data_IF_554906368594
#
_entry.id   IF_554906368594
#
_cell.length_a   1.000
_cell.length_b   1.000
_cell.length_c   1.000
_cell.angle_alpha   90.00
_cell.angle_beta   90.00
_cell.angle_gamma   90.00
#
_symmetry.space_group_name_H-M   'P 1'
#
loop_
_entity.id
_entity.type
_entity.pdbx_description
1 polymer ?
#
# COMPACT_ATOMS: atom_id res chain seq x y z
N UNK A 1 -4.25 2.42 -23.15
CA UNK A 1 -3.12 3.75 -23.06
C UNK A 1 -2.20 4.13 -22.28
N UNK A 2 -2.59 4.22 -20.93
CA UNK A 2 -2.07 4.34 -19.68
C UNK A 2 -0.66 3.36 -20.03
N UNK A 3 -0.94 2.12 -19.79
CA UNK A 3 0.18 0.93 -20.22
C UNK A 3 1.21 1.07 -21.00
N UNK A 4 0.92 1.33 -22.20
CA UNK A 4 1.16 1.94 -23.64
C UNK A 4 2.36 2.84 -23.16
N UNK A 5 1.84 3.77 -22.21
CA UNK A 5 2.19 4.98 -22.19
C UNK A 5 3.76 5.10 -21.23
N UNK A 6 3.42 4.62 -19.76
CA UNK A 6 4.23 3.53 -19.08
C UNK A 6 5.01 2.77 -19.66
N UNK A 7 5.14 1.10 -20.53
CA UNK A 7 5.82 0.93 -21.21
C UNK A 7 7.21 1.79 -21.86
N UNK A 8 6.13 2.90 -23.28
CA UNK A 8 7.20 4.06 -23.56
C UNK A 8 8.11 4.92 -22.98
N UNK A 9 7.53 5.03 -21.37
CA UNK A 9 8.84 5.74 -20.72
C UNK A 9 9.93 4.72 -20.21
N UNK A 10 9.18 3.87 -20.34
CA UNK A 10 10.34 2.97 -19.65
C UNK A 10 11.64 2.44 -20.59
N UNK A 11 10.58 2.17 -22.01
CA UNK A 11 11.67 1.53 -23.05
C UNK A 11 12.59 3.04 -23.59
N UNK A 12 12.44 4.23 -23.40
CA UNK A 12 13.30 5.59 -23.84
C UNK A 12 13.58 6.12 -22.50
N UNK A 13 13.31 5.46 -21.18
CA UNK A 13 14.58 5.81 -20.15
C UNK A 13 14.27 6.75 -19.84
N UNK A 14 13.19 7.45 -19.83
CA UNK A 14 12.83 8.94 -19.19
C UNK A 14 12.16 9.33 -18.03
N UNK A 15 13.22 10.39 -17.42
CA UNK A 15 13.46 10.51 -15.83
C UNK A 15 11.79 11.17 -15.44
N UNK A 16 10.46 10.53 -16.11
CA UNK A 16 9.44 11.33 -16.04
C UNK A 16 8.78 10.33 -15.34
N UNK A 17 7.74 10.31 -14.50
CA UNK A 17 6.79 8.86 -13.78
C UNK A 17 5.50 9.43 -14.29
N UNK A 18 4.87 8.06 -14.67
CA UNK A 18 3.50 7.92 -15.13
C UNK A 18 2.71 7.71 -14.21
N UNK A 19 1.34 8.40 -13.64
CA UNK A 19 0.16 8.11 -12.63
C UNK A 19 -0.59 7.64 -13.24
N UNK A 20 -1.16 6.73 -12.85
CA UNK A 20 -2.62 6.57 -13.10
C UNK A 20 -3.60 6.94 -12.10
N UNK A 21 -4.45 7.68 -13.01
CA UNK A 21 -5.39 8.03 -11.97
C UNK A 21 -7.18 7.23 -12.38
N UNK A 22 -8.04 6.84 -11.46
CA UNK A 22 -9.09 6.55 -11.49
C UNK A 22 -10.27 7.17 -12.57
N UNK A 23 -10.84 6.21 -13.28
CA UNK A 23 -11.85 6.46 -14.00
C UNK A 23 -12.89 7.69 -13.60
N UNK A 24 -12.94 8.99 -13.74
CA UNK A 24 -13.61 9.59 -13.26
C UNK A 24 -15.11 9.82 -14.00
N UNK A 25 -15.94 9.69 -13.29
CA UNK A 25 -17.70 9.26 -13.78
C UNK A 25 -18.87 10.23 -13.71
N UNK A 26 -19.56 10.42 -14.43
CA UNK A 26 -20.97 10.81 -14.29
C UNK A 26 -21.32 10.04 -13.51
N UNK A 27 -22.98 10.63 -12.92
CA UNK A 27 -23.41 10.35 -11.24
C UNK A 27 -24.11 8.80 -11.84
N UNK A 28 -24.55 8.50 -13.22
CA UNK A 28 -25.07 7.32 -13.75
C UNK A 28 -23.68 6.24 -14.17
N UNK A 29 -22.24 6.36 -12.98
CA UNK A 29 -21.20 5.31 -13.57
C UNK A 29 -20.82 5.98 -14.71
N UNK A 30 -21.31 6.53 -16.07
CA UNK A 30 -20.87 6.66 -17.73
C UNK A 30 -18.82 7.31 -17.07
N UNK A 31 -18.30 7.00 -17.65
CA UNK A 31 -17.00 7.31 -17.83
C UNK A 31 -16.84 9.30 -18.49
N UNK A 32 -16.16 10.05 -17.57
CA UNK A 32 -16.30 11.21 -18.38
C UNK A 32 -15.89 11.06 -19.28
N UNK A 33 -16.43 11.60 -20.37
CA UNK A 33 -15.65 11.92 -21.97
C UNK A 33 -16.39 13.36 -23.13
N UNK A 34 -15.25 13.75 -23.28
CA UNK A 34 -15.96 14.96 -24.21
C UNK A 34 -16.64 14.55 -25.45
N UNK A 35 -16.50 12.72 -25.85
CA UNK A 35 -17.19 12.35 -26.24
C UNK A 35 -18.88 12.36 -26.20
N UNK A 36 -18.85 12.12 -24.70
CA UNK A 36 -20.17 12.11 -24.42
C UNK A 36 -21.56 13.20 -25.22
N UNK A 37 -20.95 14.50 -25.28
CA UNK A 37 -21.37 15.44 -25.59
C UNK A 37 -22.26 15.26 -26.93
N UNK A 38 -21.72 14.25 -28.09
CA UNK A 38 -22.43 13.74 -29.47
C UNK A 38 -23.11 12.35 -29.58
N UNK A 39 -23.82 12.63 -27.66
CA UNK A 39 -24.95 11.17 -27.84
C UNK A 39 -26.23 12.09 -27.66
N UNK A 40 -27.14 11.34 -28.90
CA UNK A 40 -28.50 12.10 -28.80
C UNK A 40 -28.81 11.46 -26.97
N UNK A 41 -30.23 12.17 -26.68
CA UNK A 41 -30.32 11.72 -25.33
C UNK A 41 -30.44 10.23 -24.69
N UNK A 42 -31.04 9.63 -25.81
CA UNK A 42 -31.63 7.82 -25.82
C UNK A 42 -30.50 7.56 -25.57
N UNK A 43 -28.99 7.96 -26.43
CA UNK A 43 -28.45 7.09 -26.80
C UNK A 43 -27.26 7.22 -25.42
N UNK A 44 -27.39 8.83 -24.70
CA UNK A 44 -26.82 9.06 -23.22
C UNK A 44 -27.10 8.41 -22.38
N UNK A 45 -28.32 7.97 -22.31
CA UNK A 45 -29.00 6.98 -21.86
C UNK A 45 -28.26 5.57 -21.42
N UNK A 46 -28.19 5.10 -22.67
CA UNK A 46 -28.16 3.83 -22.79
C UNK A 46 -26.84 3.62 -22.74
N UNK A 47 -25.68 4.48 -23.26
CA UNK A 47 -24.17 4.41 -22.68
C UNK A 47 -24.10 3.70 -21.29
N UNK A 48 -24.42 4.50 -20.34
CA UNK A 48 -24.36 4.26 -19.07
C UNK A 48 -24.64 2.60 -18.95
N UNK A 49 -25.08 1.60 -19.57
CA UNK A 49 -25.06 0.33 -19.74
C UNK A 49 -23.93 -0.19 -20.07
N UNK A 50 -22.78 0.56 -20.32
CA UNK A 50 -21.01 0.12 -20.68
C UNK A 50 -20.84 0.01 -18.69
N UNK A 51 -20.94 0.66 -18.25
CA UNK A 51 -20.67 0.52 -16.36
C UNK A 51 -21.21 -0.38 -16.35
N UNK A 52 -22.34 -0.59 -16.29
CA UNK A 52 -23.20 -1.81 -16.05
C UNK A 52 -22.66 -3.32 -16.10
N UNK A 53 -22.71 -3.08 -17.12
CA UNK A 53 -21.94 -4.07 -18.04
C UNK A 53 -20.37 -4.27 -16.88
N UNK A 54 -19.97 -3.77 -17.20
CA UNK A 54 -18.23 -4.18 -16.38
C UNK A 54 -18.41 -4.24 -15.12
N UNK A 55 -20.33 -3.38 -13.92
CA UNK A 55 -20.18 -3.98 -12.56
C UNK A 55 -20.61 -5.21 -12.88
N UNK A 56 -21.10 -5.61 -13.41
CA UNK A 56 -21.83 -7.32 -13.73
C UNK A 56 -20.91 -8.31 -13.43
N UNK A 57 -19.74 -8.11 -14.42
CA UNK A 57 -18.78 -8.90 -14.35
C UNK A 57 -17.81 -8.48 -12.82
N UNK A 58 -17.52 -7.23 -12.49
CA UNK A 58 -16.62 -7.13 -10.79
C UNK A 58 -17.79 -7.85 -9.84
N UNK A 59 -19.40 -8.12 -10.17
CA UNK A 59 -19.88 -8.50 -9.05
C UNK A 59 -19.74 -10.56 -9.20
N UNK A 60 -20.03 -10.90 -10.24
CA UNK A 60 -19.52 -12.39 -10.93
C UNK A 60 -18.28 -12.54 -9.99
N UNK A 61 -16.88 -12.06 -10.06
CA UNK A 61 -15.56 -12.05 -9.88
C UNK A 61 -15.85 -11.73 -7.94
N UNK A 62 -16.37 -11.05 -7.80
CA UNK A 62 -16.56 -10.83 -6.22
C UNK A 62 -16.91 -12.22 -5.58
N UNK A 63 -18.71 -12.67 -6.29
CA UNK A 63 -19.01 -13.61 -6.03
C UNK A 63 -18.30 -15.03 -6.05
N UNK A 64 -16.76 -14.89 -6.67
CA UNK A 64 -15.86 -16.63 -6.84
C UNK A 64 -15.48 -16.85 -8.51
N UNK A 65 -16.48 -16.05 -9.41
CA UNK A 65 -15.64 -16.25 -10.90
C UNK A 65 -14.53 -15.50 -11.05
N UNK A 66 -13.45 -16.52 -11.67
CA UNK A 66 -11.79 -16.48 -12.11
C UNK A 66 -12.12 -16.26 -13.73
N UNK A 67 -13.00 -17.30 -14.17
CA UNK A 67 -12.79 -17.39 -15.74
C UNK A 67 -13.18 -16.40 -16.69
N UNK A 68 -12.65 -16.10 -17.63
CA UNK A 68 -12.61 -14.63 -18.55
C UNK A 68 -14.01 -14.88 -19.48
N UNK A 69 -14.05 -16.35 -19.46
CA UNK A 69 -15.27 -16.51 -20.57
C UNK A 69 -16.25 -16.00 -19.89
N UNK A 70 -16.58 -16.62 -18.75
CA UNK A 70 -17.49 -16.40 -17.48
C UNK A 70 -18.14 -14.92 -17.18
N UNK A 71 -17.13 -14.09 -16.69
CA UNK A 71 -16.84 -12.73 -16.68
C UNK A 71 -17.48 -11.82 -18.09
N UNK A 72 -16.89 -12.16 -18.68
CA UNK A 72 -17.25 -11.65 -20.09
C UNK A 72 -18.68 -11.92 -20.37
N UNK A 73 -19.23 -13.26 -20.45
CA UNK A 73 -20.46 -13.00 -20.88
C UNK A 73 -21.62 -12.44 -19.59
N UNK A 74 -21.31 -12.82 -18.43
CA UNK A 74 -21.49 -11.79 -17.48
C UNK A 74 -21.89 -9.96 -17.87
N UNK A 75 -21.13 -9.35 -18.46
CA UNK A 75 -21.03 -8.23 -18.93
C UNK A 75 -21.42 -8.33 -19.98
N UNK A 76 -21.67 -9.08 -20.99
CA UNK A 76 -22.59 -9.44 -22.32
C UNK A 76 -24.24 -9.61 -22.36
N UNK A 77 -24.31 -9.98 -20.89
CA UNK A 77 -25.98 -10.24 -20.13
C UNK A 77 -26.67 -8.98 -20.03
N UNK A 78 -25.79 -8.04 -19.91
CA UNK A 78 -26.03 -6.47 -19.47
C UNK A 78 -26.16 -6.01 -20.70
N UNK A 79 -25.55 -6.09 -22.09
CA UNK A 79 -25.03 -5.26 -22.80
C UNK A 79 -26.18 -6.14 -24.16
N UNK A 80 -26.46 -7.13 -24.63
CA UNK A 80 -27.10 -7.59 -25.56
C UNK A 80 -28.55 -6.92 -25.23
N UNK A 81 -29.18 -6.75 -24.67
CA UNK A 81 -30.77 -5.98 -24.72
C UNK A 81 -30.53 -4.53 -25.53
N UNK A 82 -29.41 -3.84 -25.28
CA UNK A 82 -29.43 -2.70 -26.14
C UNK A 82 -28.86 -2.71 -27.22
N UNK A 83 -29.58 -2.96 -28.33
CA UNK A 83 -29.68 -2.99 -29.84
C UNK A 83 -28.37 -1.90 -30.58
N UNK A 84 -28.83 -0.93 -29.86
CA UNK A 84 -28.26 0.31 -29.84
C UNK A 84 -26.28 0.65 -30.09
N UNK A 85 -26.14 -0.81 -28.76
CA UNK A 85 -24.46 -0.57 -28.56
C UNK A 85 -24.09 -1.89 -29.59
N UNK A 86 -23.40 -1.09 -30.02
CA UNK A 86 -22.35 -2.61 -31.16
C UNK A 86 -20.80 -2.13 -30.46
N UNK A 87 -20.69 -3.59 -29.76
CA UNK A 87 -19.24 -3.72 -29.34
C UNK A 87 -18.19 -4.17 -30.17
N UNK A 88 -17.33 -3.26 -30.23
CA UNK A 88 -16.22 -3.14 -30.84
C UNK A 88 -15.05 -4.81 -30.28
N UNK A 89 -15.03 -4.29 -29.17
CA UNK A 89 -13.97 -5.81 -27.79
C UNK A 89 -15.06 -5.91 -26.48
N UNK A 90 -14.88 -6.47 -26.22
CA UNK A 90 -14.90 -6.92 -24.35
C UNK A 90 -13.63 -7.65 -24.29
N UNK A 91 -12.93 -7.47 -23.69
CA UNK A 91 -11.60 -8.48 -23.46
C UNK A 91 -11.03 -8.41 -22.22
N UNK A 92 -10.83 -9.30 -21.59
CA UNK A 92 -9.84 -10.23 -20.06
C UNK A 92 -8.95 -9.70 -20.60
N UNK A 93 -7.66 -8.89 -20.14
CA UNK A 93 -6.12 -8.57 -20.62
C UNK A 93 -5.81 -8.26 -19.21
N UNK A 94 -3.85 -8.48 -18.95
CA UNK A 94 -3.05 -8.50 -17.86
C UNK A 94 -3.01 -7.04 -18.24
N UNK A 95 -3.20 -6.01 -16.93
CA UNK A 95 -3.30 -5.06 -16.67
C UNK A 95 -1.89 -3.74 -17.56
N UNK A 96 -0.63 -4.62 -17.26
CA UNK A 96 0.65 -3.81 -17.83
C UNK A 96 0.99 -4.35 -19.30
N UNK A 97 0.77 -5.86 -19.65
CA UNK A 97 1.07 -6.44 -20.81
C UNK A 97 0.07 -6.36 -21.93
N UNK A 98 -0.96 -6.02 -21.13
CA UNK A 98 -2.10 -6.15 -22.24
C UNK A 98 -2.21 -7.66 -22.86
N UNK A 99 -2.12 -8.68 -22.37
CA UNK A 99 -1.83 -9.92 -23.38
C UNK A 99 -3.18 -10.59 -22.32
N UNK A 100 -4.41 -11.54 -23.63
CA UNK A 100 -5.54 -11.55 -22.99
C UNK A 100 -4.70 -12.97 -21.89
N UNK A 101 -6.13 -12.75 -20.88
CA UNK A 101 -5.94 -13.58 -19.86
C UNK A 101 -6.98 -15.06 -19.85
N UNK A 102 -6.90 -16.00 -19.79
CA UNK A 102 -7.66 -17.20 -19.64
C UNK A 102 -8.90 -16.89 -18.13
N UNK A 103 -7.70 -16.78 -17.10
CA UNK A 103 -8.75 -16.45 -15.92
C UNK A 103 -7.85 -15.43 -15.21
N UNK A 104 -8.16 -14.67 -14.01
CA UNK A 104 -7.87 -13.94 -13.27
C UNK A 104 -7.02 -14.64 -11.88
N UNK A 105 -6.03 -14.24 -11.92
CA UNK A 105 -5.19 -14.87 -10.31
C UNK A 105 -5.13 -13.90 -9.48
N UNK A 106 -4.40 -13.20 -9.35
CA UNK A 106 -4.23 -11.63 -9.18
C UNK A 106 -4.80 -10.65 -9.20
N UNK A 107 -4.54 -10.02 -10.72
CA UNK A 107 -5.19 -8.96 -11.30
C UNK A 107 -5.74 -9.13 -12.91
N UNK A 108 -6.67 -8.71 -13.03
CA UNK A 108 -7.32 -8.60 -14.62
C UNK A 108 -7.59 -6.84 -15.25
N UNK A 109 -7.44 -6.84 -16.08
CA UNK A 109 -8.59 -5.99 -16.96
C UNK A 109 -9.28 -6.58 -17.42
N UNK A 110 -10.84 -6.03 -17.36
CA UNK A 110 -11.85 -6.06 -18.04
C UNK A 110 -12.09 -4.52 -19.44
N UNK A 111 -11.34 -4.96 -20.37
CA UNK A 111 -11.72 -3.67 -20.77
C UNK A 111 -12.58 -3.67 -21.76
N UNK A 112 -13.63 -2.65 -22.18
CA UNK A 112 -14.66 -2.56 -23.39
C UNK A 112 -14.25 -1.53 -24.18
N UNK A 113 -14.61 -1.29 -25.77
CA UNK A 113 -14.67 -0.58 -26.62
C UNK A 113 -15.75 -0.62 -27.22
N UNK A 114 -17.02 0.41 -27.45
CA UNK A 114 -18.12 0.09 -27.94
C UNK A 114 -18.86 1.31 -29.14
N UNK A 115 -19.63 0.99 -29.48
CA UNK A 115 -19.85 2.58 -30.73
C UNK A 115 -21.86 2.41 -30.37
N UNK A 116 -21.66 3.77 -29.64
CA UNK A 116 -23.55 4.24 -29.97
C UNK A 116 -23.46 5.34 -31.38
N UNK A 117 -24.04 4.70 -32.18
CA UNK A 117 -24.49 5.67 -33.19
C UNK A 117 -23.05 5.73 -33.96
N UNK A 118 -22.06 7.02 -33.95
CA UNK A 118 -21.34 6.84 -34.72
C UNK A 118 -19.64 7.45 -33.66
N UNK A 119 -20.19 7.50 -32.11
CA UNK A 119 -19.53 7.89 -31.22
C UNK A 119 -19.18 6.43 -30.76
N UNK A 120 -17.64 6.69 -30.42
CA UNK A 120 -17.06 5.67 -30.00
C UNK A 120 -16.68 5.83 -28.86
N UNK A 121 -17.13 4.85 -27.62
CA UNK A 121 -16.91 4.71 -26.39
C UNK A 121 -16.05 4.21 -25.59
N UNK A 122 -15.36 4.35 -24.53
CA UNK A 122 -13.92 3.26 -24.06
C UNK A 122 -14.29 3.39 -22.59
N UNK A 123 -14.40 1.94 -21.84
CA UNK A 123 -14.12 2.00 -20.02
C UNK A 123 -13.60 0.59 -19.49
N UNK A 124 -13.51 1.06 -18.77
CA UNK A 124 -12.80 -0.39 -17.90
C UNK A 124 -13.04 -1.03 -16.30
N UNK A 125 -12.99 -1.71 -15.86
CA UNK A 125 -12.52 -2.06 -14.88
C UNK A 125 -11.45 -3.33 -13.99
N UNK A 126 -10.72 -2.80 -13.29
CA UNK A 126 -10.23 -3.94 -12.63
C UNK A 126 -10.35 -4.80 -11.69
N UNK A 127 -10.25 -6.34 -12.13
CA UNK A 127 -10.68 -6.60 -11.31
C UNK A 127 -9.74 -7.73 -10.23
N UNK A 128 -9.49 -7.34 -9.26
CA UNK A 128 -8.10 -7.84 -8.05
C UNK A 128 -8.72 -8.81 -7.22
N UNK A 129 -7.87 -10.13 -7.42
CA UNK A 129 -8.65 -11.41 -6.33
C UNK A 129 -7.46 -10.90 -5.09
N UNK A 130 -6.70 -10.13 -4.75
CA UNK A 130 -6.21 -9.63 -3.22
C UNK A 130 -6.93 -8.90 -2.96
N UNK A 131 -7.08 -8.97 -1.17
CA UNK A 131 -7.31 -8.13 -0.35
C UNK A 131 -7.04 -6.59 -0.39
N UNK A 132 -6.97 -5.71 0.14
CA UNK A 132 -6.73 -4.49 -0.18
C UNK A 132 -5.29 -4.52 1.14
N UNK A 133 -4.53 -3.56 0.34
CA UNK A 133 -2.74 -2.83 1.66
C UNK A 133 -2.78 -1.80 1.94
N UNK A 134 -3.23 -1.62 3.16
CA UNK A 134 -2.78 -0.05 3.44
C UNK A 134 -2.06 -0.41 3.96
N UNK A 135 -0.49 0.94 3.53
CA UNK A 135 0.09 1.36 3.97
C UNK A 135 0.50 2.70 4.24
N UNK A 136 1.25 2.90 5.47
CA UNK A 136 1.17 3.84 6.68
C UNK A 136 2.10 4.25 6.64
N UNK A 137 3.07 5.38 6.05
CA UNK A 137 4.27 6.07 6.04
C UNK A 137 4.24 7.19 6.95
N UNK A 138 5.33 7.30 7.62
CA UNK A 138 5.96 8.81 8.38
C UNK A 138 7.13 8.90 9.35
N UNK A 139 7.59 9.85 10.06
CA UNK A 139 8.76 10.00 10.64
C UNK A 139 8.86 9.29 12.09
N UNK A 140 9.37 9.03 12.74
CA UNK A 140 9.81 7.94 14.25
C UNK A 140 8.96 9.14 15.20
N UNK A 141 8.08 8.11 15.99
CA UNK A 141 7.10 8.94 16.71
C UNK A 141 6.09 9.66 16.57
N UNK A 142 5.51 9.58 15.25
CA UNK A 142 4.25 9.88 14.71
C UNK A 142 3.00 9.21 15.21
N UNK A 143 3.26 8.17 15.96
CA UNK A 143 2.41 7.24 16.55
C UNK A 143 1.54 6.19 15.29
N UNK A 144 2.83 5.82 14.39
CA UNK A 144 2.14 4.64 13.81
C UNK A 144 1.77 3.24 13.62
N UNK A 145 3.06 2.82 14.62
CA UNK A 145 2.51 1.62 15.18
C UNK A 145 1.45 1.41 15.78
N UNK A 146 0.99 2.15 16.83
CA UNK A 146 -0.01 2.17 17.54
C UNK A 146 -1.34 2.43 16.76
N UNK A 147 -1.27 3.30 15.94
CA UNK A 147 -2.49 3.90 14.42
C UNK A 147 -2.73 2.64 13.59
N UNK A 148 -1.32 1.76 13.22
CA UNK A 148 -1.54 0.75 11.82
C UNK A 148 -2.31 -0.63 12.41
N UNK A 149 -1.94 -0.84 13.96
CA UNK A 149 -2.26 -1.88 14.74
C UNK A 149 -3.94 -1.88 14.62
N UNK A 150 -4.47 -1.13 15.57
CA UNK A 150 -5.66 -0.54 15.61
C UNK A 150 -6.17 -0.79 14.22
N UNK A 151 -6.21 0.12 13.34
CA UNK A 151 -6.39 0.29 11.86
C UNK A 151 -6.59 -1.23 11.08
N UNK A 152 -6.21 -2.18 11.62
CA UNK A 152 -5.74 -3.53 11.50
C UNK A 152 -6.87 -4.24 11.78
N UNK A 153 -6.87 -3.91 12.92
CA UNK A 153 -7.74 -4.67 13.93
C UNK A 153 -9.36 -4.43 13.29
N UNK A 154 -9.73 -3.22 12.81
CA UNK A 154 -10.66 -2.56 12.60
C UNK A 154 -11.45 -3.00 11.52
N UNK A 155 -10.51 -3.12 10.46
CA UNK A 155 -10.53 -3.71 9.10
C UNK A 155 -10.54 -4.97 8.69
N UNK A 156 -10.29 -5.83 9.80
CA UNK A 156 -9.59 -7.20 9.74
C UNK A 156 -8.69 -7.35 8.58
N UNK A 157 -7.55 -6.78 8.94
CA UNK A 157 -6.49 -7.29 8.10
C UNK A 157 -5.12 -7.60 9.17
N UNK A 158 -4.11 -7.99 8.26
CA UNK A 158 -2.81 -8.15 8.81
C UNK A 158 -1.98 -7.24 9.20
N UNK A 159 -1.81 -6.75 10.68
CA UNK A 159 -0.60 -5.65 11.18
C UNK A 159 1.15 -6.05 10.70
N UNK A 160 1.52 -5.34 10.25
CA UNK A 160 2.84 -5.93 9.89
C UNK A 160 4.20 -4.53 10.10
N UNK A 161 4.55 -5.00 11.11
CA UNK A 161 5.70 -3.42 11.54
C UNK A 161 7.53 -4.07 10.62
N UNK A 162 7.42 -3.27 9.37
CA UNK A 162 8.48 -3.35 8.84
C UNK A 162 9.81 -2.84 9.56
N UNK A 163 9.72 -1.63 10.73
CA UNK A 163 10.81 -1.32 11.49
C UNK A 163 11.34 -2.63 12.40
N UNK A 164 10.44 -3.42 12.79
CA UNK A 164 10.69 -4.60 13.16
C UNK A 164 11.83 -5.74 12.39
N UNK A 165 11.33 -6.14 11.25
CA UNK A 165 12.23 -6.36 10.24
C UNK A 165 13.86 -6.59 10.12
N UNK A 166 13.60 -4.40 9.92
CA UNK A 166 15.13 -4.25 9.88
C UNK A 166 16.10 -4.38 11.60
N UNK A 167 14.70 -4.10 12.62
CA UNK A 167 15.75 -4.27 13.85
C UNK A 167 15.85 -5.77 14.24
N UNK A 168 15.62 -6.66 13.63
CA UNK A 168 15.90 -8.36 13.55
C UNK A 168 16.98 -8.52 12.82
N UNK A 169 16.96 -8.24 11.69
CA UNK A 169 18.59 -7.86 10.55
C UNK A 169 19.86 -7.31 11.85
N UNK A 170 19.56 -6.13 12.75
CA UNK A 170 20.36 -5.24 13.42
C UNK A 170 20.93 -6.43 14.31
N UNK A 171 19.66 -6.94 14.32
CA UNK A 171 20.01 -8.33 15.81
C UNK A 171 20.62 -9.10 15.60
N UNK A 172 20.80 -9.86 14.44
CA UNK A 172 21.53 -10.64 13.36
C UNK A 172 23.30 -10.22 13.57
N UNK A 173 23.11 -9.09 13.10
CA UNK A 173 24.81 -8.68 12.80
C UNK A 173 25.52 -8.43 13.91
N UNK A 174 25.01 -7.78 14.81
CA UNK A 174 25.46 -7.75 16.40
C UNK A 174 25.53 -8.92 17.34
N UNK A 175 24.41 -10.03 16.83
CA UNK A 175 24.80 -11.45 17.48
C UNK A 175 26.16 -12.18 17.17
N UNK A 176 26.18 -11.71 15.97
CA UNK A 176 27.86 -12.17 15.22
C UNK A 176 28.70 -11.27 15.41
N UNK A 177 28.80 -10.27 16.29
CA UNK A 177 29.69 -9.87 16.41
C UNK A 177 30.43 -8.82 15.14
N UNK A 178 29.72 -7.95 14.30
CA UNK A 178 29.81 -8.01 12.81
C UNK A 178 29.33 -6.12 13.50
N UNK A 179 30.24 -5.32 12.76
CA UNK A 179 30.18 -4.31 12.79
C UNK A 179 29.16 -3.56 11.93
N UNK A 180 28.07 -2.84 12.16
CA UNK A 180 26.96 -1.94 11.87
C UNK A 180 27.34 -1.75 10.47
N UNK A 181 28.50 -1.04 10.50
CA UNK A 181 29.41 0.17 9.69
C UNK A 181 29.96 -0.84 8.75
N UNK A 182 30.14 -2.31 8.76
CA UNK A 182 30.99 -3.08 7.74
C UNK A 182 29.72 -3.70 6.30
N UNK A 183 29.42 -2.69 5.49
CA UNK A 183 28.66 -2.81 4.65
C UNK A 183 28.72 -4.67 4.12
N UNK A 184 30.04 -4.82 3.53
CA UNK A 184 30.23 -6.33 2.97
C UNK A 184 30.26 -7.17 4.18
N UNK A 185 30.37 -7.26 4.87
CA UNK A 185 30.17 -8.75 6.13
C UNK A 185 28.65 -8.26 6.41
N UNK A 186 27.88 -7.17 6.92
CA UNK A 186 26.47 -7.48 7.13
C UNK A 186 25.97 -8.08 5.68
N UNK A 187 26.07 -7.94 4.34
CA UNK A 187 25.52 -8.28 3.21
C UNK A 187 26.06 -9.81 3.14
N UNK A 188 26.31 -10.26 3.44
CA UNK A 188 26.88 -12.04 3.21
C UNK A 188 26.12 -12.94 4.58
N UNK A 189 25.59 -12.26 5.28
CA UNK A 189 24.58 -12.94 6.64
C UNK A 189 22.86 -12.56 6.02
N UNK A 190 22.80 -12.10 4.91
CA UNK A 190 21.32 -11.65 4.66
C UNK A 190 20.88 -13.01 3.56
N UNK A 191 21.64 -13.68 3.00
CA UNK A 191 21.15 -14.90 2.31
C UNK A 191 20.84 -15.80 3.38
N UNK A 192 21.47 -15.78 4.64
CA UNK A 192 20.56 -16.52 5.52
C UNK A 192 20.11 -16.24 6.71
N UNK A 193 19.43 -15.02 6.31
CA UNK A 193 18.28 -14.18 7.59
C UNK A 193 17.02 -14.38 7.16
N UNK A 194 16.58 -15.28 7.21
CA UNK A 194 15.03 -15.47 7.39
C UNK A 194 14.30 -14.95 8.40
N UNK A 195 13.56 -13.65 8.51
CA UNK A 195 12.69 -13.23 9.46
C UNK A 195 10.84 -13.92 8.73
N UNK A 196 10.44 -13.82 9.99
CA UNK A 196 8.94 -14.28 10.14
C UNK A 196 7.86 -13.23 10.79
N UNK A 197 7.38 -12.75 10.43
CA UNK A 197 6.44 -12.04 11.64
C UNK A 197 4.85 -12.66 11.75
N UNK A 198 4.30 -12.91 12.87
CA UNK A 198 3.10 -13.39 12.99
C UNK A 198 2.65 -11.87 14.07
N UNK A 199 1.28 -11.78 13.67
CA UNK A 199 0.42 -11.46 14.97
C UNK A 199 -0.51 -12.06 15.09
N UNK A 200 -0.01 -11.86 17.04
CA UNK A 200 -1.43 -12.16 17.54
C UNK A 200 -2.80 -11.57 18.12
N UNK A 201 -3.80 -12.21 17.73
CA UNK A 201 -4.91 -11.43 18.09
C UNK A 201 -5.10 -11.39 19.64
N UNK A 202 -5.08 -9.75 19.72
CA UNK A 202 -5.49 -9.56 21.30
C UNK A 202 -7.18 -9.89 21.62
N UNK A 203 -7.47 -9.76 22.99
CA UNK A 203 -8.58 -10.34 23.88
C UNK A 203 -8.85 -8.57 23.49
N UNK A 204 -10.36 -8.48 23.43
CA UNK A 204 -11.45 -7.16 22.90
C UNK A 204 -10.69 -6.32 24.08
N UNK A 205 -10.06 -4.98 23.16
CA UNK A 205 -9.73 -3.81 24.22
C UNK A 205 -8.40 -3.83 24.06
N UNK A 206 -7.37 -4.77 23.83
CA UNK A 206 -6.03 -4.78 24.07
C UNK A 206 -5.86 -4.55 22.39
N UNK A 207 -3.71 -4.29 22.73
CA UNK A 207 -3.56 -4.44 21.25
C UNK A 207 -2.38 -5.90 21.25
N UNK A 208 -2.98 -6.51 20.03
CA UNK A 208 -2.41 -7.27 19.57
C UNK A 208 -0.51 -7.81 19.77
N UNK A 209 0.43 -8.17 20.08
CA UNK A 209 1.14 -8.47 20.04
C UNK A 209 2.07 -8.82 18.49
N UNK A 210 2.89 -8.53 17.57
CA UNK A 210 3.65 -8.90 16.59
C UNK A 210 5.14 -9.55 17.21
N UNK A 211 4.79 -10.82 16.71
CA UNK A 211 6.07 -11.82 17.25
C UNK A 211 7.48 -11.77 16.09
N UNK A 212 8.16 -11.71 16.69
CA UNK A 212 9.29 -11.86 15.39
C UNK A 212 10.07 -12.90 15.37
N UNK A 213 10.44 -13.42 14.34
CA UNK A 213 11.68 -14.68 14.45
C UNK A 213 12.79 -14.67 13.48
N UNK A 214 14.22 -14.75 13.70
CA UNK A 214 15.10 -14.91 12.86
C UNK A 214 15.77 -15.82 13.14
N UNK A 215 15.55 -16.79 11.36
CA UNK A 215 15.99 -18.19 11.55
C UNK A 215 15.56 -19.39 12.85
N UNK A 216 14.00 -19.12 12.89
CA UNK A 216 13.37 -20.01 13.80
C UNK A 216 13.39 -19.27 15.22
N UNK A 217 14.48 -18.39 15.46
CA UNK A 217 15.13 -18.02 16.88
C UNK A 217 13.78 -16.52 17.13
N UNK A 218 13.17 -16.79 18.40
CA UNK A 218 12.19 -15.76 18.63
C UNK A 218 12.80 -14.62 19.16
N UNK A 219 12.79 -13.55 18.90
CA UNK A 219 13.55 -12.08 18.85
C UNK A 219 13.04 -11.15 19.07
N UNK A 220 11.00 -11.24 19.52
CA UNK A 220 10.55 -10.15 19.46
C UNK A 220 10.87 -9.35 20.87
N UNK A 221 11.41 -9.20 21.41
CA UNK A 221 11.83 -9.00 23.10
C UNK A 221 12.95 -7.75 22.89
N UNK A 222 14.03 -8.84 22.44
CA UNK A 222 15.44 -8.68 22.23
C UNK A 222 15.64 -7.46 21.40
N UNK A 223 14.62 -7.03 20.31
CA UNK A 223 15.23 -6.41 19.41
C UNK A 223 14.91 -5.01 19.28
N UNK A 224 13.66 -4.89 20.24
CA UNK A 224 13.71 -3.39 21.43
C UNK A 224 14.23 -3.14 21.86
N UNK A 225 15.31 -3.48 22.37
CA UNK A 225 16.25 -2.83 23.54
C UNK A 225 16.99 -1.92 22.47
N UNK A 226 17.73 -0.96 23.63
CA UNK A 226 18.27 0.08 23.37
C UNK A 226 19.50 0.39 22.72
N UNK A 227 20.20 -0.87 22.76
CA UNK A 227 21.20 -1.63 21.61
C UNK A 227 20.79 -1.66 20.34
N UNK A 228 19.89 -2.01 19.97
CA UNK A 228 19.27 -2.66 18.79
C UNK A 228 19.26 -0.87 18.19
N UNK A 229 18.11 -0.22 18.76
CA UNK A 229 17.54 0.72 18.84
C UNK A 229 18.99 1.67 18.17
N UNK A 230 19.89 2.03 18.86
CA UNK A 230 20.80 2.70 18.50
C UNK A 230 21.54 2.29 17.26
N UNK A 231 21.36 1.27 16.55
CA UNK A 231 22.57 0.83 15.19
C UNK A 231 21.43 0.68 14.35
N UNK A 232 20.26 0.31 14.13
CA UNK A 232 19.02 0.12 13.28
C UNK A 232 19.32 1.39 12.30
N UNK A 233 19.56 2.57 12.47
CA UNK A 233 19.65 3.36 11.25
C UNK A 233 20.72 2.83 10.19
N UNK A 234 21.66 2.51 10.99
CA UNK A 234 23.16 2.65 10.32
C UNK A 234 22.86 1.28 9.28
N UNK A 235 22.26 -0.15 9.59
CA UNK A 235 22.02 -1.43 9.22
C UNK A 235 20.78 -0.89 7.99
N UNK A 236 20.25 -0.18 8.61
CA UNK A 236 18.98 0.27 7.54
C UNK A 236 18.99 0.98 6.25
N UNK A 237 20.27 1.71 5.96
CA UNK A 237 20.61 2.37 5.50
C UNK A 237 21.34 1.85 3.88
N UNK A 238 21.88 0.87 4.49
CA UNK A 238 22.65 -0.33 3.64
C UNK A 238 21.70 -0.97 2.17
N UNK A 239 22.28 -0.57 1.35
CA UNK A 239 21.23 -1.46 0.17
C UNK A 239 21.26 -2.24 -0.26
N UNK A 240 22.21 -3.10 0.30
CA UNK A 240 21.68 -4.96 0.15
C UNK A 240 20.82 -5.45 1.32
N UNK A 241 20.91 -4.67 2.16
CA UNK A 241 19.65 -5.00 3.60
C UNK A 241 18.48 -4.61 2.97
N UNK A 242 18.61 -3.35 2.44
CA UNK A 242 17.09 -3.08 2.12
C UNK A 242 16.32 -4.08 0.67
N UNK A 243 17.18 -4.32 -0.23
CA UNK A 243 16.97 -4.95 -1.22
C UNK A 243 16.38 -6.44 -0.43
N UNK A 244 17.13 -7.14 0.00
CA UNK A 244 16.63 -8.23 0.76
C UNK A 244 14.78 -8.09 1.46
N UNK A 245 15.21 -7.27 2.58
CA UNK A 245 13.96 -6.61 3.13
C UNK A 245 12.72 -6.57 2.24
N UNK A 246 13.23 -5.71 1.35
CA UNK A 246 11.99 -5.20 -0.08
C UNK A 246 11.26 -6.60 -0.27
N UNK A 247 12.27 -7.65 -0.74
CA UNK A 247 11.42 -8.96 -1.42
C UNK A 247 10.74 -9.64 -0.34
N UNK A 248 11.40 -9.94 0.91
CA UNK A 248 10.44 -10.45 2.20
C UNK A 248 9.21 -9.42 2.59
N UNK A 249 9.48 -8.24 2.86
CA UNK A 249 7.88 -7.14 2.76
C UNK A 249 6.76 -7.61 1.49
N UNK A 250 7.67 -7.75 0.11
CA UNK A 250 6.24 -7.70 -0.94
C UNK A 250 5.66 -8.82 -0.47
N UNK A 251 6.40 -10.38 -0.11
CA UNK A 251 5.74 -11.68 -0.15
C UNK A 251 5.04 -11.50 0.57
N UNK A 252 4.74 -10.80 1.94
CA UNK A 252 3.61 -10.35 2.70
C UNK A 252 1.92 -9.58 1.68
N UNK A 253 2.68 -9.08 0.73
CA UNK A 253 1.55 -8.55 -0.08
C UNK A 253 1.21 -9.11 -0.92
N UNK A 254 1.46 -10.15 -1.53
CA UNK A 254 1.21 -11.13 -2.64
C UNK A 254 -0.33 -11.23 -2.45
N UNK A 255 -1.04 -11.77 -1.10
CA UNK A 255 -2.16 -12.22 -1.01
C UNK A 255 -3.05 -10.33 -0.65
N UNK A 256 -2.63 -10.05 -0.11
CA UNK A 256 -3.29 -8.49 -0.02
C UNK A 256 -3.59 -8.80 1.66
N UNK A 257 -4.38 -8.01 2.01
CA UNK A 257 -4.89 -7.96 3.30
C UNK A 257 -3.80 -7.54 4.10
N UNK A 258 -2.85 -6.44 4.26
CA UNK A 258 -2.50 -6.33 5.01
C UNK A 258 -2.33 -4.70 5.43
N UNK A 259 -2.13 -4.56 6.72
CA UNK A 259 -1.48 -2.96 6.75
C UNK A 259 -0.15 -3.07 7.38
N UNK A 260 0.50 -1.92 6.43
CA UNK A 260 2.06 -1.90 7.38
C UNK A 260 2.37 -0.43 7.30
N UNK A 261 2.84 -0.40 8.26
CA UNK A 261 3.90 0.91 8.60
C UNK A 261 5.37 0.86 8.16
N UNK A 262 5.92 2.04 8.04
CA UNK A 262 7.21 1.67 7.72
C UNK A 262 7.73 3.47 7.54
N UNK A 263 8.59 3.56 6.43
CA UNK A 263 9.35 4.97 6.02
C UNK A 263 8.84 5.10 4.55
N UNK A 264 8.48 3.62 3.42
CA UNK A 264 8.88 3.47 2.40
C UNK A 264 8.10 2.99 2.06
N UNK A 265 7.16 2.53 2.89
CA UNK A 265 6.18 1.42 2.00
C UNK A 265 5.10 2.03 0.91
N UNK A 266 4.51 2.92 1.62
CA UNK A 266 3.49 3.61 -0.12
C UNK A 266 4.36 4.43 -1.44
N UNK A 267 5.79 4.06 -1.16
CA UNK A 267 6.85 4.44 -2.00
C UNK A 267 7.54 3.32 -2.66
N UNK A 268 7.97 2.40 -2.15
CA UNK A 268 8.75 1.07 -2.42
C UNK A 268 8.10 -0.26 -2.57
N UNK A 269 7.59 -0.59 -1.10
CA UNK A 269 7.17 -1.65 -0.97
C UNK A 269 5.91 -2.11 -1.63
N UNK A 270 4.66 -1.17 -1.04
CA UNK A 270 3.51 -1.48 -2.00
C UNK A 270 2.97 0.30 -2.97
N UNK A 271 4.02 0.34 -3.96
CA UNK A 271 3.76 1.06 -4.68
C UNK A 271 2.07 1.30 -5.41
N UNK A 272 2.00 0.27 -5.11
CA UNK A 272 0.09 0.33 -5.42
C UNK A 272 -0.92 0.44 -4.59
N UNK A 273 -0.45 0.39 -3.18
CA UNK A 273 -1.32 0.06 -1.92
C UNK A 273 -3.15 0.88 -2.15
N UNK A 274 -3.64 0.34 -1.58
CA UNK A 274 -5.47 0.87 -2.11
C UNK A 274 -5.20 2.31 -1.29
N UNK A 275 -5.01 1.69 -0.44
CA UNK A 275 -4.77 3.19 0.59
C UNK A 275 -3.45 3.54 0.73
N UNK A 276 -2.69 4.53 0.73
CA UNK A 276 -1.58 5.34 1.00
C UNK A 276 -1.89 6.53 1.81
N UNK A 277 -1.04 6.28 3.59
CA UNK A 277 -1.37 7.44 4.17
C UNK A 277 -0.01 7.85 4.79
N UNK A 278 0.62 9.34 5.09
CA UNK A 278 1.69 10.05 5.53
C UNK A 278 1.27 10.52 6.81
N UNK A 279 1.04 9.68 7.97
CA UNK A 279 1.12 10.09 9.53
C UNK A 279 2.31 10.84 10.24
N UNK A 280 2.48 12.36 10.07
CA UNK A 280 2.83 13.08 10.95
C UNK A 280 2.44 13.97 12.19
N UNK A 281 3.74 13.90 12.49
CA UNK A 281 2.96 15.19 13.97
C UNK A 281 4.57 15.61 14.20
N UNK A 282 4.23 17.27 14.36
CA UNK A 282 5.01 18.05 15.22
C UNK A 282 6.35 17.36 15.91
N UNK A 283 7.66 18.11 15.75
CA UNK A 283 8.70 17.43 16.48
C UNK A 283 8.77 17.82 18.12
N UNK A 284 8.19 18.40 18.24
CA UNK A 284 7.70 19.10 19.45
C UNK A 284 6.51 18.29 20.16
N UNK A 285 5.95 17.53 19.46
CA UNK A 285 4.56 16.37 19.87
C UNK A 285 5.00 15.41 20.04
N UNK A 286 6.24 14.74 19.24
CA UNK A 286 6.44 13.47 18.86
C UNK A 286 7.57 13.67 20.49
N UNK A 287 8.07 14.65 20.69
CA UNK A 287 9.27 14.51 22.10
C UNK A 287 8.85 14.19 22.94
N UNK A 288 7.48 15.42 23.05
CA UNK A 288 6.11 14.96 24.24
C UNK A 288 5.82 13.48 24.56
N UNK A 289 5.37 12.98 23.73
CA UNK A 289 4.97 11.41 23.22
C UNK A 289 5.95 10.70 23.63
N UNK A 290 7.48 10.66 23.38
CA UNK A 290 8.91 9.90 23.56
C UNK A 290 9.06 10.12 24.70
N UNK A 291 8.30 11.22 25.72
CA UNK A 291 9.11 11.43 26.93
C UNK A 291 7.76 11.19 27.88
N UNK A 292 6.76 10.75 27.51
CA UNK A 292 5.62 9.99 28.13
C UNK A 292 6.39 8.70 28.04
N UNK A 293 6.42 7.88 26.69
CA UNK A 293 7.38 6.34 26.87
C UNK A 293 7.83 6.11 28.18
N UNK A 294 8.92 6.96 27.63
CA UNK A 294 10.23 6.71 28.27
C UNK A 294 10.37 6.89 30.44
N UNK A 295 9.16 7.58 30.34
CA UNK A 295 8.82 7.82 31.88
C UNK A 295 8.00 6.71 32.26
N UNK A 296 6.98 5.86 31.19
CA UNK A 296 6.11 4.99 31.61
C UNK A 296 7.09 3.54 31.67
N UNK A 297 7.93 3.70 30.92
CA UNK A 297 9.10 2.45 30.57
C UNK A 297 9.94 2.67 31.95
N UNK A 298 10.16 3.31 32.67
CA UNK A 298 11.25 3.66 33.92
C UNK A 298 12.41 3.81 33.05
N UNK A 299 12.37 4.99 31.96
CA UNK A 299 13.88 5.01 31.46
C UNK A 299 14.41 5.94 31.88
N UNK A 300 15.91 6.55 31.88
CA UNK A 300 16.19 8.04 32.49
C UNK A 300 15.27 8.45 31.88
N UNK A 301 15.62 10.09 32.55
CA UNK A 301 14.79 11.20 32.02
C UNK A 301 15.59 12.15 30.68
N UNK A 302 15.33 12.50 30.16
CA UNK A 302 15.84 13.12 28.70
C UNK A 302 14.89 14.58 28.93
N UNK A 303 15.37 15.74 29.13
CA UNK A 303 14.65 16.95 28.24
C UNK A 303 14.26 17.22 26.98
N UNK A 304 13.06 17.60 26.57
CA UNK A 304 12.58 17.96 25.64
C UNK A 304 13.09 17.93 24.64
N UNK A 305 14.25 19.47 24.88
CA UNK A 305 15.23 19.86 24.02
C UNK A 305 16.08 19.04 22.86
N UNK A 306 16.78 18.03 23.90
CA UNK A 306 17.24 16.90 23.49
C UNK A 306 16.73 16.00 22.58
N UNK A 307 15.64 15.51 23.41
CA UNK A 307 14.40 14.74 22.24
C UNK A 307 14.38 15.45 21.24
N UNK A 308 14.20 16.73 21.19
CA UNK A 308 13.39 17.05 19.66
C UNK A 308 15.21 17.10 18.79
N UNK A 309 16.14 17.49 19.23
CA UNK A 309 17.15 17.31 18.29
C UNK A 309 17.20 16.05 18.38
N UNK A 310 17.33 14.84 19.05
CA UNK A 310 17.33 13.67 18.37
C UNK A 310 16.28 13.33 17.52
N UNK A 311 15.20 13.64 17.48
CA UNK A 311 14.22 13.43 16.41
C UNK A 311 14.46 14.24 15.18
N UNK A 312 14.92 15.46 15.32
CA UNK A 312 14.90 15.97 14.16
C UNK A 312 16.02 15.40 13.56
N UNK A 313 17.68 14.41 14.04
CA UNK A 313 18.41 14.19 13.23
C UNK A 313 18.25 12.86 12.80
N UNK A 314 17.57 12.22 13.60
CA UNK A 314 16.66 11.08 12.45
C UNK A 314 15.66 11.26 11.61
N UNK A 315 14.90 12.13 11.40
CA UNK A 315 14.07 12.48 10.55
C UNK A 315 14.78 12.87 9.44
N UNK A 316 16.11 13.70 9.41
CA UNK A 316 17.19 14.29 8.74
C UNK A 316 17.74 12.85 8.04
N UNK A 317 17.90 11.73 8.66
CA UNK A 317 19.09 10.72 8.42
C UNK A 317 18.12 10.04 7.63
N UNK A 318 16.49 9.31 7.89
CA UNK A 318 15.97 9.13 7.23
C UNK A 318 14.95 9.37 5.77
N UNK A 319 15.26 10.74 6.14
CA UNK A 319 14.80 11.55 4.44
C UNK A 319 16.23 11.73 3.50
N UNK A 320 16.95 11.89 3.91
CA UNK A 320 18.47 12.27 2.92
C UNK A 320 19.15 11.02 3.22
N UNK A 321 19.06 9.82 3.02
CA UNK A 321 19.68 8.72 3.05
C UNK A 321 19.52 8.51 1.35
N UNK A 322 20.27 7.92 0.98
CA UNK A 322 20.83 7.51 -0.47
C UNK A 322 19.69 6.66 -1.48
N UNK A 323 18.95 5.97 -0.49
CA UNK A 323 18.14 4.67 -1.29
C UNK A 323 16.91 4.48 -0.34
N UNK A 324 15.64 4.56 -0.63
CA UNK A 324 14.21 4.84 -0.01
C UNK A 324 14.25 5.93 0.63
N UNK A 325 14.64 7.44 0.55
CA UNK A 325 14.34 7.76 1.49
C UNK A 325 12.80 7.71 2.16
N UNK A 326 13.10 8.46 3.54
CA UNK A 326 11.46 9.00 3.92
C UNK A 326 10.87 10.60 3.06
N UNK A 327 9.54 9.81 2.40
CA UNK A 327 9.19 11.08 1.41
C UNK A 327 7.57 10.37 1.76
N UNK A 328 6.51 10.82 1.44
CA UNK A 328 5.43 11.31 0.93
C UNK A 328 4.91 10.72 -0.46
N UNK A 329 4.29 9.68 -0.55
CA UNK A 329 3.70 9.17 -1.96
C UNK A 329 2.94 10.14 -2.62
N UNK A 330 2.73 10.12 -3.92
CA UNK A 330 2.33 11.12 -4.50
C UNK A 330 0.52 11.26 -4.69
N UNK A 331 0.19 9.95 -4.27
CA UNK A 331 -1.25 9.64 -3.93
C UNK A 331 -1.20 9.22 -2.65
N UNK A 332 -0.26 9.69 -1.68
CA UNK A 332 -0.65 9.28 -0.16
C UNK A 332 -1.26 10.74 0.85
N UNK A 333 -2.48 10.50 1.26
CA UNK A 333 -2.89 11.00 2.40
C UNK A 333 -2.29 11.80 3.32
N UNK A 334 -1.69 12.65 3.29
CA UNK A 334 -1.30 13.40 4.65
C UNK A 334 -2.25 13.34 6.01
N UNK A 335 -1.63 13.07 6.80
CA UNK A 335 -2.67 13.00 8.16
C UNK A 335 -1.84 13.71 9.59
N UNK A 336 -1.95 14.74 10.24
CA UNK A 336 -1.25 15.29 11.07
C UNK A 336 -1.89 14.56 12.37
N UNK A 337 -0.98 14.31 12.96
CA UNK A 337 -1.83 13.49 14.18
C UNK A 337 -1.91 14.48 15.61
N UNK A 338 -1.34 15.86 15.45
CA UNK A 338 -1.32 17.29 16.28
C UNK A 338 -2.76 16.91 16.52
N UNK A 339 -2.99 17.21 18.66
CA UNK A 339 -4.11 17.46 18.81
C UNK A 339 -5.63 16.78 18.53
N UNK A 340 -5.19 15.16 17.94
CA UNK A 340 -5.78 14.74 17.59
C UNK A 340 -5.35 12.84 18.70
N UNK A 341 -6.21 12.58 19.51
CA UNK A 341 -6.71 11.54 20.51
C UNK A 341 -6.34 10.21 19.42
N UNK A 342 -5.77 9.10 19.64
CA UNK A 342 -5.60 7.61 18.92
C UNK A 342 -6.26 7.03 18.15
N UNK A 343 -7.83 7.08 18.73
CA UNK A 343 -9.27 7.05 18.59
C UNK A 343 -9.49 7.67 17.23
N UNK A 344 -9.66 9.00 17.30
CA UNK A 344 -9.62 9.48 16.12
C UNK A 344 -8.66 9.59 15.12
N UNK A 345 -7.62 9.21 15.46
CA UNK A 345 -6.81 9.32 13.74
C UNK A 345 -6.92 7.78 13.65
N UNK A 346 -7.53 7.16 14.01
CA UNK A 346 -7.97 5.48 13.46
C UNK A 346 -9.12 5.98 13.08
N UNK A 347 -9.94 6.47 13.22
CA UNK A 347 -11.21 6.21 12.71
C UNK A 347 -11.37 7.19 11.18
N UNK A 348 -10.51 8.42 11.17
CA UNK A 348 -9.83 9.11 9.91
C UNK A 348 -9.70 7.93 8.90
N UNK A 349 -8.58 7.37 9.42
CA UNK A 349 -7.75 6.08 8.72
C UNK A 349 -9.00 5.03 8.13
N UNK A 350 -9.58 4.17 9.17
CA UNK A 350 -10.91 3.63 8.84
C UNK A 350 -11.92 4.29 7.86
N UNK A 351 -12.43 5.59 7.94
CA UNK A 351 -13.19 6.27 7.01
C UNK A 351 -12.56 6.17 5.43
N UNK A 352 -11.45 6.67 5.38
CA UNK A 352 -10.45 6.72 4.09
C UNK A 352 -10.46 5.26 3.79
N UNK A 353 -9.97 4.20 4.13
CA UNK A 353 -10.21 3.33 3.65
C UNK A 353 -11.48 2.85 3.25
N UNK A 354 -12.90 3.16 4.10
CA UNK A 354 -13.77 2.56 3.55
C UNK A 354 -14.27 3.07 2.28
N UNK A 355 -14.07 4.61 2.24
CA UNK A 355 -14.26 5.27 0.81
C UNK A 355 -13.73 5.02 -0.13
N UNK A 356 -12.03 4.75 -0.07
CA UNK A 356 -11.72 4.17 -1.40
C UNK A 356 -11.83 2.60 -2.01
N UNK A 357 -12.45 1.80 -0.91
CA UNK A 357 -13.07 0.42 -1.50
C UNK A 357 -14.29 0.80 -1.99
N UNK A 358 -14.99 1.72 -1.37
CA UNK A 358 -16.66 1.80 -1.96
C UNK A 358 -16.50 2.23 -3.15
N UNK A 359 -15.03 3.44 -4.35
CA UNK A 359 -15.13 4.41 -4.86
C UNK A 359 -14.34 2.83 -6.26
N UNK A 360 -14.23 2.57 -5.57
CA UNK A 360 -14.09 1.19 -7.07
C UNK A 360 -15.11 0.11 -6.93
#
# INVERSE_FOLDING_TARGET
>A
QLAIIKQMVADLNWPVKVIGCDIVRESDGLAYSSRNQYLTATQRHQAATLYASLQAAKTAFTEGERQAQSLIAAAEAKLNPVSSIRVEYLELVHPETLQPMAQVETVGLLAIAAHLGNTRLLDNVLLRSRRPIVAIDGPAGAGKSTVARLVADQIGLMYLDSGAMYRAVTWRVLQLGIEPTDEVAVAEILADCHIRLASEPAPAGQVGLTRVWVNEQEVTQIIRSTHITANVSTVAAQPAVREVLLTQQQAYGDQGGVVMEGRDIGTQVFPFAELKVFLTASVQERARRRQRDMAAQNQPPMSLEALERAIDDRDRQDSTRRVAPLRQAEDAIELCSDGLSIPQVVEKIVALYRDRLDAE
#
